data_IF_969344311469
#
_entry.id   IF_969344311469
#
_cell.length_a   1.000
_cell.length_b   1.000
_cell.length_c   1.000
_cell.angle_alpha   90.00
_cell.angle_beta   90.00
_cell.angle_gamma   90.00
#
_symmetry.space_group_name_H-M   'P 1'
#
loop_
_entity.id
_entity.type
_entity.pdbx_description
1 polymer ?
#
# COMPACT_ATOMS: atom_id res chain seq x y z
N UNK A 1 14.77 10.02 -14.54
CA UNK A 1 14.06 11.03 -14.76
C UNK A 1 12.89 10.31 -14.87
N UNK A 2 12.29 9.13 -14.99
CA UNK A 2 11.13 8.13 -14.70
C UNK A 2 10.48 8.78 -13.36
N UNK A 3 11.24 8.43 -12.35
CA UNK A 3 11.26 8.62 -10.89
C UNK A 3 10.37 10.33 -10.54
N UNK A 4 11.18 11.30 -11.15
CA UNK A 4 10.46 12.47 -11.05
C UNK A 4 9.46 12.89 -11.77
N UNK A 5 9.28 12.26 -12.96
CA UNK A 5 8.16 12.40 -13.75
C UNK A 5 6.57 11.67 -13.40
N UNK A 6 7.30 10.93 -12.63
CA UNK A 6 5.73 9.58 -11.93
C UNK A 6 5.56 10.75 -10.36
N UNK A 7 6.75 11.14 -10.11
CA UNK A 7 5.89 12.04 -8.39
C UNK A 7 5.23 13.23 -9.05
N UNK A 8 5.98 13.94 -10.03
CA UNK A 8 4.94 14.76 -10.63
C UNK A 8 3.50 14.82 -11.25
N UNK A 9 3.57 13.31 -12.48
CA UNK A 9 2.03 13.05 -12.60
C UNK A 9 1.56 12.38 -11.56
N UNK A 10 1.92 12.59 -10.19
CA UNK A 10 1.06 11.37 -9.52
C UNK A 10 0.92 12.77 -8.10
N UNK A 11 1.45 13.67 -8.13
CA UNK A 11 1.15 14.70 -7.30
C UNK A 11 0.78 16.19 -7.74
N UNK A 12 0.60 16.20 -9.64
CA UNK A 12 -0.23 17.48 -9.65
C UNK A 12 -1.70 16.89 -10.28
N UNK A 13 -3.00 17.97 -9.73
CA UNK A 13 -3.67 17.45 -9.77
C UNK A 13 -4.31 18.73 -10.94
N UNK A 14 -5.46 17.90 -11.36
CA UNK A 14 -6.59 18.81 -12.39
C UNK A 14 -7.69 19.25 -11.56
N UNK A 15 -7.80 19.99 -10.31
CA UNK A 15 -9.46 20.07 -10.03
C UNK A 15 -10.52 20.36 -10.67
N UNK A 16 -11.72 19.56 -10.47
CA UNK A 16 -13.08 20.05 -10.88
C UNK A 16 -13.18 21.14 -10.45
N UNK A 17 -13.25 22.21 -9.03
CA UNK A 17 -13.96 23.06 -8.50
C UNK A 17 -12.55 23.03 -7.26
N UNK A 18 -11.51 24.17 -7.97
CA UNK A 18 -10.94 24.08 -6.88
C UNK A 18 -11.24 25.82 -5.97
N UNK A 19 -12.04 25.80 -5.91
CA UNK A 19 -12.63 26.90 -4.82
C UNK A 19 -14.14 27.41 -5.05
N UNK A 20 -14.30 28.54 -4.62
CA UNK A 20 -16.30 29.11 -4.95
C UNK A 20 -16.00 30.01 -5.18
N UNK A 21 -15.15 31.17 -5.70
CA UNK A 21 -15.18 32.39 -6.22
C UNK A 21 -14.59 32.17 -7.55
N UNK A 22 -15.21 33.68 -8.12
CA UNK A 22 -14.91 33.51 -9.68
C UNK A 22 -13.57 33.33 -10.43
N UNK A 23 -12.75 33.49 -9.63
CA UNK A 23 -11.42 33.21 -10.00
C UNK A 23 -11.21 31.40 -10.04
N UNK A 24 -11.11 31.31 -8.90
CA UNK A 24 -11.16 29.53 -8.65
C UNK A 24 -12.15 28.99 -9.52
N UNK A 25 -13.70 29.71 -10.20
CA UNK A 25 -14.22 28.79 -10.42
C UNK A 25 -13.43 28.65 -12.06
N UNK A 26 -12.96 29.65 -12.45
CA UNK A 26 -12.93 30.02 -14.00
C UNK A 26 -10.93 28.62 -14.07
N UNK A 27 -10.58 29.02 -13.05
CA UNK A 27 -8.95 28.12 -12.99
C UNK A 27 -9.93 26.29 -12.99
N UNK A 28 -10.76 26.23 -12.30
CA UNK A 28 -10.70 24.82 -12.29
C UNK A 28 -11.82 24.45 -13.67
N UNK A 29 -12.32 25.22 -14.59
CA UNK A 29 -13.08 25.09 -15.77
C UNK A 29 -12.06 24.89 -17.09
N UNK A 30 -10.05 25.78 -16.65
CA UNK A 30 -9.52 25.68 -17.21
C UNK A 30 -8.86 24.35 -16.89
N UNK A 31 -8.23 23.84 -15.81
CA UNK A 31 -7.87 22.52 -15.39
C UNK A 31 -8.77 21.18 -15.92
N UNK A 32 -10.06 21.48 -16.21
CA UNK A 32 -10.64 20.65 -16.50
C UNK A 32 -10.61 19.90 -17.98
N UNK A 33 -10.27 21.24 -18.92
CA UNK A 33 -10.41 21.09 -20.06
C UNK A 33 -9.24 20.24 -20.56
N UNK A 34 -7.98 21.41 -19.62
CA UNK A 34 -6.82 20.51 -19.96
C UNK A 34 -6.60 18.91 -19.66
N UNK A 35 -7.57 18.52 -18.82
CA UNK A 35 -7.46 17.10 -18.09
C UNK A 35 -8.25 16.36 -19.34
N UNK A 36 -9.08 17.11 -20.16
CA UNK A 36 -10.36 16.91 -21.40
C UNK A 36 -9.48 16.71 -22.29
N UNK A 37 -8.45 17.65 -22.64
CA UNK A 37 -7.74 17.78 -23.84
C UNK A 37 -6.85 15.75 -23.86
N UNK A 38 -5.82 16.45 -22.48
CA UNK A 38 -4.98 15.04 -21.98
C UNK A 38 -5.67 13.21 -22.70
N UNK A 39 -7.06 13.31 -21.98
CA UNK A 39 -7.45 11.83 -22.42
C UNK A 39 -8.32 12.14 -23.69
N UNK A 40 -8.68 13.22 -24.74
CA UNK A 40 -8.71 13.32 -25.90
C UNK A 40 -7.82 12.98 -26.98
N UNK A 41 -6.31 13.21 -26.57
CA UNK A 41 -5.28 12.47 -27.48
C UNK A 41 -4.93 10.85 -27.27
N UNK A 42 -5.79 10.52 -26.26
CA UNK A 42 -6.02 8.43 -26.13
C UNK A 42 -6.84 8.47 -27.24
N UNK A 43 -8.06 8.95 -26.96
CA UNK A 43 -8.96 8.88 -28.14
C UNK A 43 -8.77 9.09 -29.60
N UNK A 44 -7.62 10.07 -29.60
CA UNK A 44 -7.29 10.38 -30.93
C UNK A 44 -5.98 8.79 -31.30
N UNK A 45 -5.40 8.65 -30.42
CA UNK A 45 -4.15 7.91 -30.94
C UNK A 45 -3.80 6.83 -29.97
N UNK A 46 -4.59 5.65 -30.61
CA UNK A 46 -4.62 4.22 -29.70
C UNK A 46 -3.48 3.76 -29.28
N UNK A 47 -2.39 4.13 -29.83
CA UNK A 47 -1.04 3.76 -29.55
C UNK A 47 -0.12 4.52 -28.19
N UNK A 48 -0.46 5.81 -28.27
CA UNK A 48 -0.55 6.72 -27.31
C UNK A 48 -1.61 5.87 -25.80
N UNK A 49 -2.39 5.58 -26.03
CA UNK A 49 -3.28 5.18 -25.08
C UNK A 49 -2.38 3.83 -24.67
N UNK A 50 -2.17 2.88 -25.18
CA UNK A 50 -2.26 1.59 -25.36
C UNK A 50 -0.44 1.73 -24.72
N UNK A 51 0.69 2.54 -24.21
CA UNK A 51 1.82 3.02 -24.08
C UNK A 51 1.47 3.27 -22.72
N UNK A 52 0.33 4.50 -22.35
CA UNK A 52 0.51 4.30 -21.28
C UNK A 52 -0.14 3.43 -20.44
N UNK A 53 -0.92 2.72 -20.94
CA UNK A 53 -1.58 1.70 -19.86
C UNK A 53 -0.30 0.59 -19.88
N UNK A 54 0.90 0.12 -20.89
CA UNK A 54 2.30 -0.54 -20.49
C UNK A 54 2.81 -0.28 -19.30
N UNK A 55 2.17 1.48 -19.08
CA UNK A 55 3.13 1.55 -18.08
C UNK A 55 2.19 1.94 -16.44
N UNK A 56 0.93 2.04 -16.89
CA UNK A 56 -0.31 2.15 -15.41
C UNK A 56 -0.67 0.87 -14.93
N UNK A 57 -1.17 0.09 -16.12
CA UNK A 57 -1.39 -1.35 -15.28
C UNK A 57 -0.48 -2.24 -14.57
N UNK A 58 0.83 -2.17 -14.97
CA UNK A 58 1.46 -2.77 -13.66
C UNK A 58 1.88 -2.28 -12.31
N UNK A 59 1.12 -0.91 -12.58
CA UNK A 59 1.51 -0.18 -11.05
C UNK A 59 0.42 -0.43 -10.13
N UNK A 60 -0.55 -0.67 -10.80
CA UNK A 60 -1.85 -1.13 -10.49
C UNK A 60 -2.22 -2.11 -9.65
N UNK A 61 -1.00 -3.43 -10.57
CA UNK A 61 -1.26 -4.71 -10.03
C UNK A 61 0.12 -4.85 -9.07
N UNK A 62 0.46 -3.57 -9.08
CA UNK A 62 1.94 -3.61 -7.50
C UNK A 62 1.35 -3.13 -6.95
N UNK A 63 0.49 -1.87 -6.79
CA UNK A 63 0.18 -0.92 -5.37
C UNK A 63 -1.06 -1.04 -5.28
N UNK A 64 -2.05 -1.25 -6.58
CA UNK A 64 -3.29 -0.94 -6.64
C UNK A 64 -3.47 0.89 -7.43
N UNK A 65 -4.98 0.76 -7.72
CA UNK A 65 -5.88 1.59 -8.45
C UNK A 65 -5.30 2.81 -7.86
N UNK A 66 -5.42 3.84 -8.31
CA UNK A 66 -5.69 5.40 -7.99
C UNK A 66 -7.04 5.88 -7.48
N UNK A 67 -7.43 6.37 -6.52
CA UNK A 67 -8.25 6.47 -5.94
C UNK A 67 -9.35 8.09 -6.53
N UNK A 68 -8.10 8.98 -6.91
CA UNK A 68 -8.49 9.94 -8.05
C UNK A 68 -9.31 9.48 -8.96
N UNK A 69 -9.92 10.41 -9.92
CA UNK A 69 -10.63 10.78 -11.22
C UNK A 69 -8.87 10.51 -11.73
N UNK A 70 -9.00 9.56 -12.88
CA UNK A 70 -7.89 9.50 -13.65
C UNK A 70 -8.61 9.01 -15.23
N UNK A 71 -7.71 9.08 -16.45
CA UNK A 71 -7.86 8.81 -17.40
C UNK A 71 -8.91 7.81 -18.10
N UNK A 72 -9.45 6.76 -17.74
CA UNK A 72 -10.63 6.32 -17.91
C UNK A 72 -11.86 6.69 -17.27
N UNK A 73 -12.16 6.95 -16.65
CA UNK A 73 -13.20 7.99 -15.38
C UNK A 73 -13.49 9.24 -16.64
N UNK A 74 -13.06 9.76 -17.42
CA UNK A 74 -12.52 10.84 -17.81
C UNK A 74 -12.88 10.67 -19.55
N UNK A 75 -12.33 9.49 -19.85
CA UNK A 75 -12.50 9.05 -21.48
C UNK A 75 -14.38 8.76 -21.35
N UNK A 76 -14.69 7.87 -20.58
CA UNK A 76 -16.06 7.64 -20.62
C UNK A 76 -17.37 8.97 -20.75
N UNK A 77 -16.73 9.94 -19.80
CA UNK A 77 -17.64 11.13 -19.80
C UNK A 77 -17.24 11.96 -20.70
N UNK A 78 -15.99 11.99 -21.52
CA UNK A 78 -16.11 12.46 -22.77
C UNK A 78 -16.27 12.02 -24.29
N UNK A 79 -17.11 10.81 -23.89
CA UNK A 79 -17.81 10.00 -24.85
C UNK A 79 -19.47 10.24 -25.03
N UNK A 80 -19.67 10.57 -23.66
CA UNK A 80 -21.06 10.76 -23.17
C UNK A 80 -21.58 11.61 -23.64
N UNK A 81 -20.20 12.80 -23.31
CA UNK A 81 -21.11 14.55 -23.37
C UNK A 81 -20.75 14.93 -24.14
N UNK A 82 -19.68 14.81 -25.23
CA UNK A 82 -18.75 15.24 -26.45
C UNK A 82 -19.03 13.94 -27.48
N UNK A 83 -20.27 13.41 -28.17
CA UNK A 83 -20.23 11.88 -28.69
C UNK A 83 -19.62 12.39 -30.18
N UNK A 84 -19.68 13.91 -30.76
CA UNK A 84 -19.30 14.35 -32.15
C UNK A 84 -17.78 13.53 -32.31
N UNK A 85 -17.15 13.16 -33.19
CA UNK A 85 -15.47 13.10 -33.20
C UNK A 85 -15.76 14.24 -34.12
N UNK A 86 -14.63 15.19 -33.87
CA UNK A 86 -14.19 16.08 -34.18
C UNK A 86 -12.91 17.12 -33.83
N UNK A 87 -12.66 17.91 -34.06
CA UNK A 87 -11.32 18.91 -33.60
C UNK A 87 -11.75 19.53 -31.91
N UNK A 88 -11.07 19.92 -31.63
CA UNK A 88 -10.74 20.28 -29.85
C UNK A 88 -11.87 21.37 -29.60
N UNK A 89 -12.10 22.02 -30.37
CA UNK A 89 -12.79 23.45 -30.18
C UNK A 89 -13.92 22.77 -29.81
N UNK A 90 -14.19 22.05 -29.96
CA UNK A 90 -15.73 21.35 -29.19
C UNK A 90 -16.07 21.26 -27.72
N UNK A 91 -15.05 21.32 -27.38
CA UNK A 91 -14.71 21.56 -25.51
C UNK A 91 -14.74 22.83 -25.13
N UNK A 92 -15.10 23.85 -26.27
CA UNK A 92 -15.11 25.43 -25.78
C UNK A 92 -16.93 25.47 -25.55
N UNK A 93 -17.20 24.62 -25.72
CA UNK A 93 -18.96 24.68 -25.43
C UNK A 93 -19.34 25.11 -23.73
N UNK A 94 -19.33 26.10 -22.92
CA UNK A 94 -19.40 26.04 -21.93
C UNK A 94 -20.40 25.49 -21.18
N UNK A 95 -21.44 25.07 -21.89
CA UNK A 95 -22.55 24.19 -21.44
C UNK A 95 -22.56 23.01 -21.23
N UNK A 96 -21.78 22.36 -22.08
CA UNK A 96 -21.72 20.83 -21.54
C UNK A 96 -20.08 21.18 -21.32
N UNK A 97 -19.10 21.98 -20.58
CA UNK A 97 -18.23 22.03 -20.24
C UNK A 97 -18.95 22.12 -18.68
N UNK A 98 -19.93 22.76 -18.58
CA UNK A 98 -20.37 22.42 -17.18
C UNK A 98 -21.11 21.22 -16.60
N UNK A 99 -21.84 20.54 -18.09
CA UNK A 99 -22.45 19.29 -17.21
C UNK A 99 -20.93 18.23 -17.08
N UNK A 100 -20.09 18.40 -17.50
CA UNK A 100 -19.00 17.56 -17.38
C UNK A 100 -18.84 18.08 -16.05
N UNK A 101 -18.15 19.11 -15.78
CA UNK A 101 -18.10 19.29 -14.11
C UNK A 101 -19.05 18.70 -13.05
N UNK A 102 -20.52 18.87 -13.45
CA UNK A 102 -21.26 18.19 -12.82
C UNK A 102 -21.11 16.93 -12.38
N UNK A 103 -21.21 16.02 -13.70
CA UNK A 103 -21.36 14.31 -13.87
C UNK A 103 -20.13 13.85 -12.84
N UNK A 104 -18.36 14.70 -13.53
CA UNK A 104 -17.45 14.00 -12.90
C UNK A 104 -17.73 14.76 -11.31
N UNK A 105 -18.54 15.57 -10.71
CA UNK A 105 -17.90 16.20 -9.56
C UNK A 105 -19.26 14.89 -8.77
N UNK A 106 -20.32 14.07 -9.72
CA UNK A 106 -20.70 13.15 -8.79
C UNK A 106 -20.09 11.52 -8.97
N UNK A 107 -19.15 11.53 -9.07
CA UNK A 107 -18.34 10.24 -9.11
C UNK A 107 -17.10 10.40 -7.89
N UNK A 108 -16.81 8.86 -7.80
CA UNK A 108 -16.04 8.75 -6.24
C UNK A 108 -15.33 10.15 -5.96
N UNK A 109 -15.13 10.21 -4.78
CA UNK A 109 -14.01 11.19 -3.86
C UNK A 109 -12.76 10.26 -3.61
N UNK A 110 -11.43 10.89 -3.63
CA UNK A 110 -10.28 10.79 -3.66
C UNK A 110 -10.33 9.98 -1.69
N UNK A 111 -10.46 8.64 -1.40
CA UNK A 111 -10.35 8.44 0.00
C UNK A 111 -9.01 8.85 0.37
N UNK A 112 -7.90 8.58 0.19
CA UNK A 112 -6.43 9.75 0.65
C UNK A 112 -6.23 10.91 0.03
N UNK A 113 -5.83 11.80 0.73
CA UNK A 113 -5.51 13.16 0.23
C UNK A 113 -3.88 13.09 0.18
N UNK A 114 -4.12 13.48 -1.35
CA UNK A 114 -2.71 13.30 -1.95
C UNK A 114 -1.50 14.64 -1.96
N UNK A 115 -1.82 15.75 -1.06
CA UNK A 115 -1.80 16.79 -0.48
C UNK A 115 -2.19 17.91 0.54
N UNK A 116 -1.88 18.95 0.62
CA UNK A 116 -2.02 19.78 1.81
C UNK A 116 -3.60 20.46 1.33
N UNK A 117 -5.02 19.61 2.09
CA UNK A 117 -5.82 20.56 1.66
C UNK A 117 -6.60 21.20 2.49
N UNK A 118 -7.06 22.73 1.91
CA UNK A 118 -7.18 23.50 2.50
C UNK A 118 -9.18 23.78 2.89
N UNK A 119 -9.44 24.37 3.97
CA UNK A 119 -11.19 24.03 4.19
C UNK A 119 -11.34 25.33 3.81
N UNK A 120 -11.83 25.30 2.52
CA UNK A 120 -12.89 26.33 2.46
C UNK A 120 -14.21 26.18 2.29
N UNK A 121 -15.16 27.02 3.04
CA UNK A 121 -16.10 27.10 3.32
C UNK A 121 -16.84 25.47 4.19
N UNK A 122 -16.22 24.77 4.82
CA UNK A 122 -16.30 23.36 5.61
C UNK A 122 -16.52 22.45 4.66
N UNK A 123 -16.29 22.63 3.50
CA UNK A 123 -16.45 21.25 2.69
C UNK A 123 -14.77 20.88 2.35
N UNK A 124 -15.26 20.07 3.22
CA UNK A 124 -13.49 19.13 2.43
C UNK A 124 -13.29 18.59 1.28
N UNK A 125 -14.23 17.77 1.34
CA UNK A 125 -14.25 16.70 0.24
C UNK A 125 -14.03 17.35 -1.34
N UNK A 126 -15.12 18.71 -1.40
CA UNK A 126 -15.13 19.36 -2.94
C UNK A 126 -14.11 19.44 -3.30
N UNK A 127 -13.20 20.27 -2.85
CA UNK A 127 -11.61 20.85 -3.26
C UNK A 127 -10.68 20.03 -3.32
N UNK A 128 -10.94 18.18 -3.26
CA UNK A 128 -9.60 17.71 -3.41
C UNK A 128 -10.17 16.68 -4.79
N UNK A 129 -11.43 16.42 -5.44
CA UNK A 129 -12.01 15.71 -6.58
C UNK A 129 -11.32 16.72 -7.59
N UNK A 130 -10.58 15.71 -8.28
CA UNK A 130 -9.69 16.09 -9.40
C UNK A 130 -9.09 14.96 -10.04
N UNK A 131 -8.62 15.21 -11.46
CA UNK A 131 -8.11 14.21 -12.54
C UNK A 131 -6.48 14.37 -11.89
N UNK A 132 -6.09 13.21 -12.51
CA UNK A 132 -4.61 12.75 -12.13
C UNK A 132 -3.97 11.93 -13.20
N UNK A 133 -3.21 12.44 -14.19
CA UNK A 133 -2.66 11.54 -15.51
C UNK A 133 -1.77 10.18 -14.61
N UNK A 134 -1.37 10.33 -13.79
CA UNK A 134 -0.39 9.37 -13.24
C UNK A 134 -0.75 8.91 -10.99
N UNK A 135 -2.07 9.64 -10.77
CA UNK A 135 -2.27 9.64 -9.62
C UNK A 135 -1.34 8.80 -9.06
N UNK A 136 -1.30 8.66 -7.32
CA UNK A 136 -0.77 8.14 -6.51
C UNK A 136 -1.92 6.87 -6.19
N UNK A 137 -0.95 6.00 -5.69
CA UNK A 137 -2.14 4.54 -5.51
C UNK A 137 -2.60 4.41 -4.13
N UNK A 138 -3.67 4.35 -3.97
CA UNK A 138 -4.87 3.78 -2.88
C UNK A 138 -3.57 2.81 -2.13
N UNK A 139 -3.22 2.83 -1.16
CA UNK A 139 -2.76 1.73 -0.35
C UNK A 139 -3.37 1.63 1.03
N UNK A 140 -3.94 0.88 1.99
CA UNK A 140 -4.49 0.52 2.74
C UNK A 140 -4.29 1.08 3.84
N UNK A 141 -2.83 1.53 4.18
CA UNK A 141 -2.21 1.70 5.21
C UNK A 141 -1.96 3.06 5.70
N UNK A 142 -1.99 3.81 4.27
CA UNK A 142 -1.94 5.12 4.52
C UNK A 142 -3.27 5.63 4.52
N UNK A 143 -4.74 4.97 3.92
CA UNK A 143 -5.58 5.50 4.43
C UNK A 143 -6.04 5.04 5.76
N UNK A 144 -5.81 4.08 6.62
CA UNK A 144 -5.88 4.27 8.32
C UNK A 144 -5.22 5.09 8.50
N UNK A 145 -3.77 5.38 8.26
CA UNK A 145 -2.90 6.65 8.83
C UNK A 145 -3.66 7.91 9.24
N UNK A 146 -3.97 7.62 8.04
CA UNK A 146 -5.05 9.34 7.48
C UNK A 146 -6.12 9.51 8.54
N UNK A 147 -6.60 8.51 8.54
CA UNK A 147 -8.21 8.14 9.36
C UNK A 147 -7.79 8.49 10.83
N UNK A 148 -6.81 8.19 11.23
CA UNK A 148 -5.63 8.29 12.58
C UNK A 148 -5.00 9.05 12.55
N UNK A 149 -5.13 10.01 12.02
CA UNK A 149 -4.34 11.72 12.34
C UNK A 149 -5.49 12.51 12.71
N UNK A 150 -5.14 14.06 13.03
CA UNK A 150 -6.23 15.15 13.29
C UNK A 150 -6.54 15.24 11.63
N UNK A 151 -8.19 15.81 11.61
CA UNK A 151 -8.68 15.85 10.16
C UNK A 151 -10.14 16.58 10.77
N UNK A 152 -10.91 16.75 10.01
CA UNK A 152 -12.16 17.12 10.28
C UNK A 152 -13.17 15.82 9.40
N UNK A 153 -14.25 15.49 10.21
CA UNK A 153 -15.27 14.36 9.37
C UNK A 153 -16.69 15.06 10.36
N UNK A 154 -17.99 14.79 9.54
CA UNK A 154 -18.98 15.69 9.67
C UNK A 154 -19.03 16.62 9.86
N UNK A 155 -17.82 17.64 9.65
CA UNK A 155 -17.87 19.11 9.92
C UNK A 155 -17.71 18.95 11.50
N UNK A 156 -16.86 18.08 11.85
CA UNK A 156 -16.50 17.95 13.51
C UNK A 156 -14.80 17.80 13.25
N UNK A 157 -14.14 18.73 14.03
CA UNK A 157 -12.73 18.17 14.43
C UNK A 157 -12.53 16.62 15.40
N UNK A 158 -12.01 15.96 14.83
CA UNK A 158 -11.93 14.96 15.56
C UNK A 158 -10.16 14.68 15.85
N UNK A 159 -9.87 13.86 16.79
CA UNK A 159 -8.19 13.38 17.14
C UNK A 159 -7.47 15.09 17.71
N UNK A 160 -8.41 15.71 18.27
CA UNK A 160 -7.89 16.90 19.62
C UNK A 160 -6.86 15.97 20.63
N UNK A 161 -5.93 16.07 21.35
CA UNK A 161 -5.17 15.81 22.16
C UNK A 161 -6.02 15.91 23.73
N UNK A 162 -6.51 15.05 24.40
CA UNK A 162 -6.92 15.28 25.67
C UNK A 162 -6.38 14.58 26.89
N UNK A 163 -4.97 14.23 26.68
CA UNK A 163 -4.10 13.78 27.85
C UNK A 163 -3.37 15.14 28.31
N UNK A 164 -2.63 14.46 29.26
CA UNK A 164 -1.23 15.53 30.07
C UNK A 164 -0.37 15.04 30.05
N UNK A 165 0.61 14.31 29.01
CA UNK A 165 1.52 14.01 28.39
C UNK A 165 1.85 14.11 27.29
N UNK A 166 2.82 14.31 26.71
CA UNK A 166 3.34 14.25 25.08
C UNK A 166 3.28 12.95 24.53
N UNK A 167 2.74 12.37 23.91
CA UNK A 167 2.97 10.83 23.77
C UNK A 167 3.70 11.35 22.20
N UNK A 168 4.32 10.72 21.49
CA UNK A 168 4.85 10.01 20.07
C UNK A 168 4.14 11.30 19.31
N UNK A 169 3.14 10.59 18.93
CA UNK A 169 1.80 10.97 18.39
C UNK A 169 1.51 12.79 17.99
N UNK A 170 1.47 12.94 18.83
CA UNK A 170 0.98 14.88 19.33
C UNK A 170 2.17 15.70 19.38
N UNK A 171 1.79 16.53 18.02
CA UNK A 171 2.17 17.68 18.04
C UNK A 171 0.92 19.11 18.28
N UNK A 172 1.65 20.45 18.44
CA UNK A 172 1.00 21.49 18.14
C UNK A 172 0.51 21.81 16.86
N UNK A 173 -0.58 21.43 16.52
CA UNK A 173 -0.98 22.21 15.01
C UNK A 173 -1.14 23.46 14.63
N UNK A 174 -0.88 24.47 13.98
CA UNK A 174 -1.26 25.75 13.77
C UNK A 174 -2.53 26.14 13.58
N UNK A 175 -3.32 26.55 14.33
CA UNK A 175 -4.93 27.36 14.31
C UNK A 175 -5.44 26.33 15.25
N UNK A 176 -5.10 24.89 15.59
CA UNK A 176 -5.46 24.03 15.92
C UNK A 176 -5.72 23.61 17.35
N UNK A 177 -4.62 23.62 17.39
CA UNK A 177 -3.54 23.46 18.96
C UNK A 177 -3.06 21.98 19.34
N UNK A 178 -3.32 21.34 20.22
CA UNK A 178 -2.34 19.62 20.51
C UNK A 178 -3.83 18.86 19.71
N UNK A 179 -3.02 18.05 18.86
CA UNK A 179 -3.91 16.88 18.75
C UNK A 179 -2.61 15.60 17.90
N UNK A 180 -3.43 14.78 17.36
CA UNK A 180 -2.73 13.32 16.50
C UNK A 180 -1.92 14.20 15.13
N UNK A 181 -0.61 14.25 15.22
CA UNK A 181 0.04 15.11 13.86
C UNK A 181 0.58 14.04 13.63
N UNK A 182 1.24 12.85 13.82
CA UNK A 182 0.95 11.58 12.90
C UNK A 182 0.85 10.40 13.34
N UNK A 183 0.91 9.15 12.86
CA UNK A 183 0.09 7.82 13.14
C UNK A 183 1.79 7.15 13.40
N UNK A 184 1.23 5.99 14.08
CA UNK A 184 2.95 5.27 13.93
C UNK A 184 2.17 3.87 13.41
N UNK A 185 3.54 3.07 13.08
CA UNK A 185 3.38 1.76 12.42
C UNK A 185 2.37 0.49 13.18
N UNK A 186 2.51 0.82 14.81
CA UNK A 186 1.66 0.38 15.33
C UNK A 186 0.15 0.12 15.21
N UNK A 187 -0.12 1.80 14.53
CA UNK A 187 -1.81 1.92 14.54
C UNK A 187 -2.34 0.87 13.26
N UNK A 188 -1.47 0.63 12.46
CA UNK A 188 -1.94 -0.27 11.22
C UNK A 188 -2.20 -1.93 11.99
N UNK A 189 -1.36 -2.55 12.74
CA UNK A 189 -1.34 -3.82 13.22
C UNK A 189 -2.07 -3.45 14.23
N UNK A 190 -2.79 -2.57 14.92
CA UNK A 190 -4.07 -2.25 16.16
C UNK A 190 -5.10 -2.75 15.11
N UNK A 191 -5.28 -1.69 13.77
CA UNK A 191 -6.41 -1.60 12.92
C UNK A 191 -6.24 -3.46 12.48
N UNK A 192 -5.44 -3.65 12.38
CA UNK A 192 -5.47 -5.65 11.72
C UNK A 192 -5.62 -6.62 12.94
N UNK A 193 -5.77 -6.06 14.11
CA UNK A 193 -6.33 -7.07 15.33
C UNK A 193 -5.53 -7.44 16.16
N UNK A 194 -4.15 -6.80 16.09
CA UNK A 194 -2.82 -6.94 17.42
C UNK A 194 -3.79 -6.11 18.16
N UNK A 195 -3.98 -6.89 19.30
CA UNK A 195 -4.45 -6.82 20.53
C UNK A 195 -2.69 -5.94 21.02
N UNK A 196 -1.77 -6.39 21.00
CA UNK A 196 -0.71 -6.22 21.90
C UNK A 196 -0.01 -4.65 21.08
N UNK A 197 -0.32 -4.20 19.90
CA UNK A 197 -0.24 -3.47 19.24
C UNK A 197 -0.51 -2.23 20.40
N UNK A 198 -1.80 -2.47 20.45
CA UNK A 198 -3.16 -1.41 20.85
C UNK A 198 -2.85 -1.18 22.28
N UNK A 199 -2.47 -1.97 23.29
CA UNK A 199 -1.65 -2.55 24.52
C UNK A 199 -0.16 -1.17 24.88
N UNK A 200 0.57 -1.28 23.35
CA UNK A 200 1.51 -0.57 23.94
C UNK A 200 1.03 1.18 23.35
N UNK A 201 0.11 1.38 22.48
CA UNK A 201 -0.18 2.73 21.51
C UNK A 201 -1.02 2.98 23.24
N UNK A 202 -2.08 2.24 24.01
CA UNK A 202 -2.41 3.12 25.15
C UNK A 202 -1.26 2.86 25.95
N UNK A 203 -0.53 2.42 26.26
CA UNK A 203 0.30 2.50 27.60
C UNK A 203 1.43 3.68 26.87
N UNK A 204 2.06 4.27 26.02
CA UNK A 204 2.76 5.19 25.57
C UNK A 204 1.77 6.70 25.31
N UNK A 205 0.51 6.14 25.78
CA UNK A 205 -0.45 7.41 25.86
C UNK A 205 -1.18 8.03 24.19
N UNK A 206 -0.31 7.26 23.22
CA UNK A 206 -0.79 7.06 21.96
C UNK A 206 -2.07 6.93 21.53
N UNK A 207 -3.19 6.90 22.71
CA UNK A 207 -4.51 6.47 22.60
C UNK A 207 -5.41 7.81 22.69
N UNK A 208 -5.13 8.66 23.41
CA UNK A 208 -5.21 10.39 24.00
C UNK A 208 -6.01 11.25 23.45
N UNK A 209 -6.47 10.71 22.59
CA UNK A 209 -7.11 11.64 21.99
C UNK A 209 -8.81 11.73 21.76
N UNK A 210 -9.67 12.72 20.89
CA UNK A 210 -10.70 12.73 20.99
C UNK A 210 -11.50 11.79 19.91
N UNK A 211 -12.28 10.76 20.31
CA UNK A 211 -12.82 10.12 19.06
C UNK A 211 -12.08 9.06 18.57
N UNK A 212 -10.76 8.65 19.15
CA UNK A 212 -9.64 7.68 18.84
C UNK A 212 -10.45 6.36 18.77
N UNK A 213 -11.19 5.68 19.43
CA UNK A 213 -11.64 4.53 19.57
C UNK A 213 -12.40 4.25 18.57
N UNK A 214 -13.30 5.23 18.40
CA UNK A 214 -14.43 5.31 17.58
C UNK A 214 -13.76 5.15 15.74
N UNK A 215 -12.74 5.45 15.74
CA UNK A 215 -12.03 5.66 14.27
C UNK A 215 -11.39 4.45 14.60
N UNK A 216 -10.80 3.98 15.63
CA UNK A 216 -9.88 2.56 15.34
C UNK A 216 -11.05 1.52 15.23
N UNK A 217 -12.02 1.42 15.58
CA UNK A 217 -13.45 0.52 15.75
C UNK A 217 -13.49 0.73 14.19
N UNK A 218 -14.42 1.26 13.81
CA UNK A 218 -14.42 1.73 12.27
C UNK A 218 -13.72 0.74 11.05
N UNK A 219 -12.33 1.33 11.46
CA UNK A 219 -11.32 0.73 10.33
C UNK A 219 -10.95 -0.72 10.76
N UNK A 220 -10.93 -1.32 12.08
CA UNK A 220 -11.50 -2.77 12.66
C UNK A 220 -11.83 -3.57 11.63
N UNK A 221 -13.53 -2.57 11.76
CA UNK A 221 -14.77 -3.42 11.34
C UNK A 221 -15.20 -3.31 9.44
N UNK A 222 -14.43 -2.48 8.87
CA UNK A 222 -13.76 -2.35 7.54
C UNK A 222 -13.19 -3.73 7.14
N UNK A 223 -11.74 -3.13 7.87
CA UNK A 223 -10.65 -4.17 7.39
C UNK A 223 -11.08 -6.29 7.81
N UNK A 224 -11.66 -6.08 9.18
CA UNK A 224 -11.88 -7.41 8.95
C UNK A 224 -12.83 -8.10 8.46
N UNK A 225 -13.90 -7.52 8.01
CA UNK A 225 -14.68 -7.33 6.75
C UNK A 225 -14.52 -7.70 5.55
N UNK A 226 -13.06 -7.73 4.95
CA UNK A 226 -12.65 -7.85 3.62
C UNK A 226 -12.81 -9.29 3.29
N UNK A 227 -12.95 -9.83 2.05
CA UNK A 227 -13.23 -10.91 1.92
C UNK A 227 -12.00 -11.31 1.40
N UNK A 228 -11.37 -12.64 1.33
CA UNK A 228 -10.01 -13.54 0.75
C UNK A 228 -9.73 -12.57 -0.86
N UNK A 229 -10.72 -12.25 -1.51
CA UNK A 229 -10.81 -11.72 -2.97
C UNK A 229 -10.39 -10.67 -2.49
N UNK A 230 -10.65 -9.62 -1.85
CA UNK A 230 -10.27 -8.15 -1.56
C UNK A 230 -8.71 -7.41 -1.18
N UNK A 231 -8.68 -8.97 -0.48
CA UNK A 231 -6.93 -9.06 0.12
C UNK A 231 -6.10 -9.49 -0.93
N UNK A 232 -6.64 -10.32 -1.53
CA UNK A 232 -6.00 -10.51 -3.09
C UNK A 232 -6.27 -9.53 -4.30
N UNK A 233 -6.41 -8.63 -3.56
CA UNK A 233 -6.71 -7.32 -5.05
C UNK A 233 -5.33 -7.12 -6.10
N UNK A 234 -4.22 -7.04 -5.28
CA UNK A 234 -2.95 -6.64 -5.74
C UNK A 234 -2.11 -7.06 -4.91
N UNK A 235 -0.64 -6.80 -5.58
CA UNK A 235 0.22 -7.28 -4.64
C UNK A 235 0.68 -6.56 -3.36
N UNK A 236 0.41 -5.49 -3.27
CA UNK A 236 0.44 -4.87 -1.76
C UNK A 236 -0.24 -5.43 -0.79
N UNK A 237 -1.57 -5.34 -0.75
CA UNK A 237 -2.60 -6.13 0.39
C UNK A 237 -2.21 -7.55 -0.07
N UNK A 238 -2.11 -8.64 -0.66
CA UNK A 238 -1.37 -9.84 -0.17
C UNK A 238 -0.19 -10.11 0.48
N UNK A 239 0.66 -8.63 0.55
CA UNK A 239 1.68 -9.02 1.40
C UNK A 239 1.34 -8.59 2.61
N UNK A 240 0.50 -7.35 2.86
CA UNK A 240 -0.27 -7.20 4.11
C UNK A 240 -1.01 -7.92 4.46
N UNK A 241 -1.74 -8.87 3.71
CA UNK A 241 -2.67 -10.36 3.93
C UNK A 241 -2.06 -11.47 4.72
N UNK A 242 -0.06 -11.67 3.81
CA UNK A 242 0.38 -13.38 4.22
C UNK A 242 0.94 -12.99 5.53
N UNK A 243 0.71 -11.17 6.15
CA UNK A 243 1.81 -11.14 7.74
C UNK A 243 0.61 -11.25 8.60
N UNK A 244 -0.72 -11.45 8.42
CA UNK A 244 -1.72 -11.79 9.81
C UNK A 244 -1.81 -12.13 10.16
N UNK A 245 -1.44 -13.24 9.87
CA UNK A 245 -0.80 -14.05 11.05
C UNK A 245 0.00 -14.34 12.04
N UNK A 246 0.73 -13.89 11.86
CA UNK A 246 1.76 -12.86 12.60
C UNK A 246 0.86 -12.30 13.92
N UNK A 247 -0.26 -11.51 13.87
CA UNK A 247 -0.55 -10.72 14.23
C UNK A 247 -1.73 -11.24 15.58
N UNK A 248 -2.30 -12.31 15.39
CA UNK A 248 -3.10 -13.30 15.72
C UNK A 248 -2.86 -14.16 17.30
N UNK A 249 -3.55 -13.73 18.36
CA UNK A 249 -3.56 -14.57 19.20
C UNK A 249 -3.74 -15.80 19.12
N UNK A 250 -2.53 -17.03 19.01
CA UNK A 250 -3.17 -18.47 18.91
C UNK A 250 -3.26 -18.98 20.17
N UNK A 251 -4.22 -19.85 20.30
CA UNK A 251 -5.09 -20.04 21.70
C UNK A 251 -4.94 -21.68 21.29
N UNK A 252 -4.18 -22.37 20.61
CA UNK A 252 -4.13 -23.74 20.42
C UNK A 252 -2.96 -24.06 21.81
N UNK A 253 -3.39 -25.34 22.06
CA UNK A 253 -3.16 -25.75 23.49
C UNK A 253 -1.78 -26.57 23.51
N UNK A 254 -1.14 -26.46 22.36
CA UNK A 254 0.23 -27.08 21.82
C UNK A 254 1.47 -26.42 21.48
N UNK A 255 1.05 -25.18 21.36
CA UNK A 255 1.88 -24.56 20.88
C UNK A 255 3.59 -24.55 21.72
N UNK A 256 4.61 -24.58 20.74
CA UNK A 256 5.61 -24.59 21.72
C UNK A 256 6.15 -23.74 22.42
N UNK A 257 6.40 -23.68 23.99
CA UNK A 257 6.70 -22.79 24.68
C UNK A 257 7.02 -21.63 24.70
N UNK A 258 8.23 -21.23 24.18
CA UNK A 258 8.67 -19.66 23.46
C UNK A 258 7.43 -18.98 22.97
N UNK A 259 6.30 -19.74 22.13
CA UNK A 259 6.05 -19.02 21.26
C UNK A 259 4.62 -18.33 22.22
N UNK A 260 4.39 -18.56 23.81
CA UNK A 260 3.60 -18.22 24.71
C UNK A 260 3.91 -17.22 25.19
N UNK A 261 4.98 -16.81 24.90
CA UNK A 261 5.62 -15.57 25.57
C UNK A 261 4.94 -14.16 25.18
N UNK A 262 5.06 -12.63 25.94
CA UNK A 262 4.91 -11.92 25.55
C UNK A 262 6.32 -11.16 24.26
N UNK A 263 7.01 -11.81 25.05
CA UNK A 263 8.72 -11.67 24.18
C UNK A 263 8.42 -11.93 22.91
N UNK A 264 7.50 -13.29 22.79
CA UNK A 264 7.42 -13.93 21.03
C UNK A 264 6.52 -12.87 20.20
N UNK A 265 4.95 -12.56 21.14
CA UNK A 265 4.71 -11.91 20.45
C UNK A 265 4.88 -10.37 19.81
N UNK A 266 5.56 -9.68 20.80
CA UNK A 266 6.85 -8.52 20.66
C UNK A 266 7.21 -8.76 19.58
N UNK A 267 8.11 -10.16 19.55
CA UNK A 267 8.82 -10.35 18.30
C UNK A 267 8.41 -10.37 16.85
N UNK A 268 7.04 -10.73 17.03
CA UNK A 268 6.67 -11.05 15.28
C UNK A 268 5.71 -9.74 15.06
N UNK A 269 5.58 -8.59 16.11
CA UNK A 269 5.39 -7.66 16.12
C UNK A 269 6.38 -6.75 15.17
N UNK A 270 7.52 -6.87 15.92
CA UNK A 270 9.01 -6.03 15.33
C UNK A 270 8.89 -7.00 13.67
N UNK A 271 8.69 -7.77 13.80
CA UNK A 271 9.12 -8.95 12.23
C UNK A 271 7.91 -8.18 11.72
N UNK A 272 6.74 -7.94 11.76
CA UNK A 272 5.57 -7.79 10.81
C UNK A 272 5.91 -6.09 10.53
N UNK A 273 6.21 -5.32 11.71
CA UNK A 273 6.48 -3.67 11.02
C UNK A 273 7.98 -3.58 10.22
N UNK A 274 9.03 -4.53 10.44
CA UNK A 274 9.89 -4.61 9.96
C UNK A 274 9.36 -4.49 8.27
N UNK A 275 8.98 -5.60 7.95
CA UNK A 275 8.46 -6.01 6.80
C UNK A 275 6.90 -5.28 6.33
N UNK A 276 6.29 -4.85 7.03
CA UNK A 276 5.93 -3.26 6.17
C UNK A 276 6.50 -2.47 6.10
N UNK A 277 7.54 -1.75 6.76
CA UNK A 277 8.20 -0.74 6.61
C UNK A 277 9.43 -0.79 5.00
N UNK A 278 9.45 -2.65 5.50
CA UNK A 278 10.02 -2.71 3.88
C UNK A 278 9.58 -2.50 2.90
N UNK A 279 8.23 -2.92 2.89
CA UNK A 279 6.90 -2.78 2.11
C UNK A 279 6.59 -1.20 1.71
N UNK A 280 6.27 -0.77 3.04
CA UNK A 280 6.58 1.11 2.24
C UNK A 280 7.53 1.66 1.64
N UNK A 281 9.41 0.99 1.98
CA UNK A 281 10.24 1.65 1.24
C UNK A 281 10.14 1.37 0.29
N UNK A 282 10.18 -0.13 -0.38
CA UNK A 282 10.48 -0.90 -1.96
C UNK A 282 8.79 0.14 -2.44
N UNK A 283 8.01 0.15 -2.03
CA UNK A 283 7.50 1.01 -2.85
C UNK A 283 7.69 2.76 -2.71
N UNK A 284 8.13 3.21 -2.23
CA UNK A 284 8.60 4.43 -2.02
C UNK A 284 10.02 4.97 -2.73
N UNK A 285 10.48 3.84 -3.51
CA UNK A 285 11.63 4.41 -5.00
C UNK A 285 12.50 3.92 -3.95
N UNK A 286 13.64 2.47 -4.04
CA UNK A 286 14.49 2.01 -4.03
C UNK A 286 15.88 2.73 -3.35
N UNK A 287 16.53 2.14 -2.12
CA UNK A 287 17.72 2.50 -1.37
C UNK A 287 18.53 0.70 -1.38
N UNK A 288 19.86 0.76 -1.89
CA UNK A 288 20.91 -0.34 -1.25
C UNK A 288 21.42 -0.22 0.20
N UNK A 289 21.77 -1.04 0.68
CA UNK A 289 22.68 -1.01 1.69
C UNK A 289 24.30 -0.79 1.19
N UNK A 290 24.81 -0.95 1.63
CA UNK A 290 26.41 -0.65 1.61
C UNK A 290 26.99 -1.61 2.29
N UNK A 291 28.06 -2.38 1.44
CA UNK A 291 28.06 -3.75 1.69
C UNK A 291 30.08 -3.17 1.26
N UNK A 292 30.68 -3.49 2.22
CA UNK A 292 32.11 -2.90 2.23
C UNK A 292 32.78 -4.93 1.95
N UNK A 293 33.68 -4.98 0.90
CA UNK A 293 33.94 -6.21 1.01
C UNK A 293 35.83 -6.65 1.65
N UNK A 294 35.08 -7.49 2.54
CA UNK A 294 36.48 -8.25 3.56
C UNK A 294 37.01 -9.14 2.51
N UNK A 295 38.22 -9.10 2.59
CA UNK A 295 39.07 -10.86 1.62
C UNK A 295 38.56 -11.90 2.90
N UNK A 296 37.84 -12.80 3.00
CA UNK A 296 38.08 -13.52 4.38
C UNK A 296 38.71 -14.46 2.88
N UNK A 297 39.58 -15.62 4.24
CA UNK A 297 39.92 -17.00 3.73
C UNK A 297 38.86 -17.52 3.72
N UNK A 298 38.86 -19.05 2.92
CA UNK A 298 38.03 -19.92 2.71
C UNK A 298 37.14 -19.93 4.29
N UNK A 299 35.68 -20.52 4.21
CA UNK A 299 35.29 -20.14 5.72
C UNK A 299 35.64 -22.00 5.85
N UNK A 300 35.98 -21.90 7.60
CA UNK A 300 35.55 -23.04 7.95
C UNK A 300 34.29 -23.84 7.95
N UNK A 301 34.04 -24.54 7.50
CA UNK A 301 32.53 -25.68 7.94
C UNK A 301 31.72 -24.87 9.11
N UNK A 302 31.11 -24.66 8.94
CA UNK A 302 30.46 -23.84 10.08
C UNK A 302 29.68 -25.52 11.04
N UNK A 303 30.21 -25.37 12.03
CA UNK A 303 29.30 -26.66 13.19
C UNK A 303 28.49 -27.01 13.10
N UNK A 304 28.01 -28.35 13.13
CA UNK A 304 26.36 -28.48 12.56
C UNK A 304 25.78 -28.04 13.86
N UNK A 305 24.61 -26.52 13.55
CA UNK A 305 23.79 -26.29 14.58
C UNK A 305 22.62 -26.91 13.97
N UNK A 306 21.48 -27.08 15.01
CA UNK A 306 20.27 -27.09 14.79
C UNK A 306 19.71 -25.46 14.43
N UNK A 307 19.38 -25.67 13.16
CA UNK A 307 17.68 -23.96 13.38
C UNK A 307 17.17 -25.00 13.10
N UNK A 308 16.02 -23.69 13.00
CA UNK A 308 14.29 -23.97 12.99
C UNK A 308 14.00 -23.29 12.64
N UNK A 309 12.63 -23.58 12.01
CA UNK A 309 11.70 -22.61 10.72
C UNK A 309 10.32 -21.59 11.65
N UNK A 310 10.72 -20.85 11.31
CA UNK A 310 9.26 -20.10 11.96
C UNK A 310 8.11 -20.54 12.05
N UNK A 311 7.21 -21.18 12.78
CA UNK A 311 6.00 -22.30 13.00
C UNK A 311 5.15 -21.25 12.39
N UNK A 312 4.80 -20.72 11.23
CA UNK A 312 3.90 -19.93 10.59
C UNK A 312 3.83 -20.97 9.03
N UNK A 313 2.95 -21.90 9.02
CA UNK A 313 2.79 -22.38 7.95
C UNK A 313 2.32 -21.20 7.19
N UNK A 314 1.14 -20.93 7.58
CA UNK A 314 0.11 -20.14 6.88
C UNK A 314 0.98 -19.13 6.34
N UNK A 315 1.80 -17.92 6.71
CA UNK A 315 2.41 -16.87 6.21
C UNK A 315 3.46 -17.71 4.79
N UNK A 316 3.92 -18.70 5.11
CA UNK A 316 4.73 -19.05 3.91
C UNK A 316 3.40 -19.40 2.88
N UNK A 317 2.80 -20.19 2.75
CA UNK A 317 1.83 -20.59 1.88
C UNK A 317 1.00 -19.01 1.82
N UNK A 318 0.65 -17.86 2.14
CA UNK A 318 0.17 -16.91 1.46
C UNK A 318 1.24 -16.19 0.69
N UNK A 319 2.71 -16.59 0.81
CA UNK A 319 3.80 -15.46 0.31
C UNK A 319 3.87 -16.56 -1.30
N UNK A 320 3.46 -18.01 -1.16
CA UNK A 320 3.96 -18.74 -1.87
C UNK A 320 3.01 -18.72 -3.27
N UNK A 321 1.74 -18.51 -2.92
CA UNK A 321 0.52 -17.85 -3.89
C UNK A 321 0.58 -16.56 -4.39
N UNK A 322 1.11 -15.39 -3.72
CA UNK A 322 1.09 -14.41 -3.45
C UNK A 322 2.62 -14.26 -5.34
N UNK A 323 3.68 -15.24 -4.82
CA UNK A 323 4.44 -15.32 -5.86
C UNK A 323 4.19 -15.82 -7.30
N UNK A 324 3.26 -17.18 -7.57
CA UNK A 324 2.69 -17.49 -8.59
C UNK A 324 2.05 -16.37 -8.93
N UNK A 325 1.13 -16.20 -8.42
CA UNK A 325 0.53 -14.95 -9.32
C UNK A 325 1.18 -13.99 -9.40
N UNK A 326 1.86 -13.55 -8.70
CA UNK A 326 3.03 -12.57 -9.37
C UNK A 326 3.49 -13.00 -10.86
N UNK A 327 4.06 -14.22 -11.00
CA UNK A 327 4.63 -14.70 -12.40
C UNK A 327 3.16 -15.04 -13.44
N UNK A 328 2.23 -14.95 -13.02
CA UNK A 328 1.30 -15.17 -13.79
C UNK A 328 0.68 -13.86 -14.30
N UNK A 329 0.73 -12.77 -13.37
CA UNK A 329 0.19 -11.49 -14.01
C UNK A 329 1.42 -10.97 -14.61
N UNK A 330 3.01 -11.22 -14.63
CA UNK A 330 3.49 -10.63 -15.04
C UNK A 330 3.97 -11.20 -17.03
N UNK A 331 3.38 -12.39 -17.04
CA UNK A 331 3.08 -12.78 -18.17
C UNK A 331 2.20 -12.25 -19.09
N UNK A 332 0.92 -12.67 -18.57
CA UNK A 332 -0.34 -11.44 -18.79
C UNK A 332 -0.24 -9.99 -19.21
N UNK A 333 0.79 -9.39 -18.10
CA UNK A 333 1.02 -7.57 -18.30
C UNK A 333 1.91 -7.78 -19.85
N UNK A 334 3.09 -9.08 -20.29
CA UNK A 334 3.85 -9.06 -21.41
C UNK A 334 4.90 -8.04 -20.52
N UNK A 335 5.17 -8.66 -19.19
CA UNK A 335 7.09 -8.18 -18.95
C UNK A 335 7.40 -9.29 -18.65
N UNK A 336 8.85 -9.75 -19.51
CA UNK A 336 9.37 -10.56 -19.93
C UNK A 336 10.69 -10.46 -19.79
N UNK A 337 11.13 -10.79 -18.18
CA UNK A 337 12.41 -11.04 -17.80
C UNK A 337 12.88 -12.15 -18.09
N UNK A 338 14.12 -11.84 -18.59
CA UNK A 338 14.63 -13.44 -18.72
C UNK A 338 15.35 -13.78 -17.22
N UNK A 339 14.95 -15.25 -16.92
CA UNK A 339 15.42 -15.81 -15.24
C UNK A 339 14.32 -15.31 -14.66
N UNK A 340 13.66 -14.41 -14.63
CA UNK A 340 12.36 -13.94 -13.40
C UNK A 340 11.51 -15.15 -13.22
N UNK A 341 11.04 -15.48 -14.08
CA UNK A 341 10.14 -16.97 -14.01
C UNK A 341 10.36 -17.93 -13.11
N UNK A 342 11.97 -18.48 -13.34
CA UNK A 342 12.65 -19.50 -13.56
C UNK A 342 12.61 -19.45 -11.40
N UNK A 343 13.66 -17.99 -11.32
CA UNK A 343 13.65 -16.98 -9.81
C UNK A 343 12.34 -17.58 -9.10
N UNK A 344 11.15 -17.24 -9.66
CA UNK A 344 10.24 -16.87 -8.79
C UNK A 344 9.45 -18.79 -8.24
N UNK A 345 9.63 -19.21 -9.66
CA UNK A 345 9.58 -21.16 -8.95
C UNK A 345 10.49 -21.67 -8.19
N UNK A 346 11.69 -21.38 -8.23
CA UNK A 346 12.64 -21.60 -6.99
C UNK A 346 12.51 -20.96 -5.95
N UNK A 347 12.03 -19.87 -5.81
CA UNK A 347 11.26 -19.44 -4.91
C UNK A 347 9.75 -19.79 -4.16
N UNK A 348 9.13 -19.86 -4.65
CA UNK A 348 7.63 -21.24 -4.40
C UNK A 348 8.02 -22.41 -4.14
N UNK A 349 9.10 -23.04 -4.28
CA UNK A 349 9.39 -24.25 -3.94
C UNK A 349 10.13 -24.00 -2.26
N UNK A 350 10.67 -22.87 -2.43
CA UNK A 350 11.90 -22.99 -1.25
C UNK A 350 10.60 -22.51 -0.34
N UNK A 351 9.42 -21.70 -0.50
CA UNK A 351 8.49 -21.35 0.78
C UNK A 351 7.66 -22.79 0.65
N UNK A 352 7.38 -23.67 -0.28
CA UNK A 352 6.41 -25.28 0.18
C UNK A 352 7.51 -25.52 1.50
N UNK A 353 8.67 -25.51 0.69
CA UNK A 353 9.24 -26.75 1.78
C UNK A 353 9.49 -26.04 3.22
N UNK A 354 9.59 -24.49 3.57
CA UNK A 354 9.13 -24.05 4.63
C UNK A 354 8.03 -24.06 5.82
N UNK A 355 7.11 -24.70 4.68
CA UNK A 355 5.97 -24.88 4.65
C UNK A 355 5.76 -25.99 5.55
N UNK A 356 6.41 -27.06 5.20
CA UNK A 356 6.34 -28.18 5.56
C UNK A 356 7.50 -28.79 6.97
N UNK A 357 8.50 -28.00 6.82
CA UNK A 357 8.98 -27.76 8.15
C UNK A 357 8.43 -27.15 9.29
N UNK A 358 8.09 -25.97 9.30
CA UNK A 358 7.04 -25.00 9.96
C UNK A 358 5.83 -26.07 10.60
N UNK A 359 4.87 -26.57 9.75
CA UNK A 359 3.87 -27.87 10.13
C UNK A 359 4.54 -29.03 10.86
N UNK A 360 5.74 -29.47 10.44
CA UNK A 360 6.84 -30.61 11.37
C UNK A 360 6.76 -30.17 13.08
N UNK A 361 7.62 -29.24 12.68
CA UNK A 361 7.65 -28.23 14.07
C UNK A 361 6.87 -27.78 15.39
N UNK A 362 5.63 -27.34 14.50
CA UNK A 362 4.48 -27.08 15.36
C UNK A 362 3.35 -28.70 15.92
N UNK A 363 3.47 -29.75 15.09
CA UNK A 363 3.68 -30.96 15.04
C UNK A 363 4.41 -32.14 16.40
N UNK A 364 5.45 -30.88 16.87
CA UNK A 364 6.22 -31.88 17.38
C UNK A 364 6.76 -33.18 16.62
N UNK A 365 7.53 -32.85 15.47
CA UNK A 365 7.70 -34.21 14.67
C UNK A 365 9.38 -33.50 14.38
N UNK A 366 9.78 -34.70 14.58
CA UNK A 366 11.78 -34.81 13.86
C UNK A 366 11.53 -34.61 12.73
N UNK A 367 12.55 -33.71 12.42
CA UNK A 367 13.25 -33.31 11.04
C UNK A 367 14.23 -34.00 10.83
N UNK A 368 14.31 -34.32 9.61
CA UNK A 368 15.32 -35.40 8.46
C UNK A 368 16.78 -34.47 8.40
N UNK A 369 17.47 -35.34 8.03
CA UNK A 369 18.62 -34.86 8.23
C UNK A 369 18.96 -33.60 6.66
N UNK A 370 18.14 -34.39 5.69
CA UNK A 370 18.42 -33.30 4.76
C UNK A 370 17.45 -32.04 4.99
N UNK A 371 16.06 -31.83 5.69
CA UNK A 371 15.80 -30.45 6.14
C UNK A 371 16.94 -29.85 7.07
N UNK A 372 17.39 -29.97 7.79
CA UNK A 372 18.54 -29.47 8.44
C UNK A 372 19.73 -28.98 7.76
N UNK A 373 19.66 -30.00 7.14
CA UNK A 373 20.71 -29.14 5.59
C UNK A 373 19.76 -28.26 4.46
N UNK A 374 18.72 -27.99 4.45
CA UNK A 374 18.19 -27.40 3.67
C UNK A 374 18.26 -25.95 4.53
N UNK A 375 17.31 -26.06 5.87
CA UNK A 375 18.05 -24.69 6.82
C UNK A 375 19.63 -24.15 6.95
N UNK A 376 20.64 -25.35 6.73
CA UNK A 376 21.55 -24.66 7.18
C UNK A 376 21.90 -23.77 5.92
N UNK A 377 21.84 -24.30 4.62
CA UNK A 377 21.90 -23.48 3.42
C UNK A 377 20.92 -22.34 2.92
N UNK A 378 19.65 -22.07 4.06
CA UNK A 378 19.10 -20.77 3.55
C UNK A 378 19.55 -19.65 3.14
N UNK A 379 20.91 -18.97 3.65
CA UNK A 379 21.22 -18.05 3.14
C UNK A 379 21.72 -18.05 2.02
N UNK A 380 22.75 -19.13 1.55
CA UNK A 380 22.83 -19.19 -0.15
C UNK A 380 21.90 -18.96 -0.82
N UNK A 381 20.93 -19.97 -0.37
CA UNK A 381 19.54 -20.31 -1.47
C UNK A 381 19.11 -18.75 -1.53
N UNK A 382 18.91 -18.03 -0.62
CA UNK A 382 17.89 -16.66 -0.55
C UNK A 382 19.44 -15.95 -1.14
N UNK A 383 20.14 -15.62 -1.52
CA UNK A 383 21.45 -15.24 -2.18
C UNK A 383 21.39 -15.35 -3.64
N UNK A 384 21.19 -16.56 -3.72
CA UNK A 384 21.51 -17.28 -5.06
C UNK A 384 19.59 -16.16 -5.84
N UNK A 385 18.58 -16.74 -5.31
CA UNK A 385 17.58 -16.35 -5.68
C UNK A 385 17.29 -15.04 -6.27
N UNK A 386 18.33 -14.15 -5.24
CA UNK A 386 18.15 -12.15 -5.56
C UNK A 386 19.55 -11.78 -6.60
N UNK A 387 20.07 -12.97 -7.56
CA UNK A 387 20.99 -12.64 -8.45
C UNK A 387 20.29 -13.34 -10.07
N UNK A 388 20.20 -11.94 -10.97
CA UNK A 388 19.89 -11.49 -12.06
C UNK A 388 20.97 -11.24 -12.99
N UNK A 389 21.10 -11.49 -13.76
CA UNK A 389 22.30 -11.30 -15.26
C UNK A 389 22.34 -9.85 -15.16
N UNK A 390 23.37 -9.17 -15.35
CA UNK A 390 23.54 -7.73 -15.61
C UNK A 390 22.91 -7.10 -16.28
N UNK A 391 22.73 -7.56 -17.51
CA UNK A 391 21.67 -6.95 -18.47
C UNK A 391 20.26 -7.44 -18.24
N UNK A 392 19.31 -6.76 -17.87
CA UNK A 392 17.42 -6.94 -17.82
C UNK A 392 17.24 -5.84 -19.18
#
# INVERSE_FOLDING_TARGET
KYFKTMMWYGRIDFKLKPGTKEPAITHGKKMTLQAILMTDAFLKDKEAFKLWKKIYEPTVYFVGKTDDLYADDYLKLVKEIFPSPGMVDKYADQSKLSQFIEEATKLRPPKILSGAAFVEEGEFAVSTKGFRFMGQRFIPDSYMFQELVYGIKDRKEILKYKGEEKPFTMEVIPNVGPARAFPRGLDILAVLGSKRALEILEKEGDTEYTNYYDQLNKLKDEFSSQTTGEWKQNLYWRWLYSLLPLLEERKEENLPKFMQSVAWIDKELQATLGSWAELRHDTILYTRQSYTMMVTAMPQEPKFTYGYVEPYPEVYVRIEEMMRDLRNNLATLGIIVEGLPEKIEEFEDLLAKLKIISEKELSHKELSKAEYSFIRNIGDRLASLKRFPEEI
#
